data_IF_298283604700
#
_entry.id   IF_298283604700
#
_cell.length_a   1.000
_cell.length_b   1.000
_cell.length_c   1.000
_cell.angle_alpha   90.00
_cell.angle_beta   90.00
_cell.angle_gamma   90.00
#
_symmetry.space_group_name_H-M   'P 1'
#
loop_
_entity.id
_entity.type
_entity.pdbx_description
1 polymer ?
#
# COMPACT_ATOMS: atom_id res chain seq x y z
N UNK A 1 -9.75 3.20 -16.29
CA UNK A 1 -8.12 3.08 -16.11
C UNK A 1 -7.95 2.03 -15.51
N UNK A 2 -7.52 1.06 -15.79
CA UNK A 2 -7.20 -0.24 -14.86
C UNK A 2 -5.79 0.17 -13.81
N UNK A 3 -6.07 -0.32 -12.47
CA UNK A 3 -5.01 0.16 -11.61
C UNK A 3 -3.89 -1.00 -11.76
N UNK A 4 -2.91 -0.32 -12.87
CA UNK A 4 -1.29 -1.41 -13.25
C UNK A 4 -0.25 -1.89 -11.95
N UNK A 5 -0.56 -0.67 -11.21
CA UNK A 5 0.31 -1.01 -9.54
C UNK A 5 -0.51 -2.14 -9.09
N UNK A 6 -1.80 -2.78 -9.24
CA UNK A 6 -2.05 -3.80 -8.05
C UNK A 6 -2.25 -5.11 -8.78
N UNK A 7 -2.06 -5.13 -10.23
CA UNK A 7 -1.43 -6.00 -11.33
C UNK A 7 -0.14 -6.28 -10.92
N UNK A 8 1.18 -5.44 -11.54
CA UNK A 8 2.26 -5.65 -10.65
C UNK A 8 2.30 -6.13 -9.71
N UNK A 9 1.84 -5.26 -8.24
CA UNK A 9 2.28 -6.36 -7.01
C UNK A 9 1.61 -7.37 -6.27
N UNK A 10 0.37 -7.99 -7.52
CA UNK A 10 -0.15 -9.30 -7.18
C UNK A 10 0.89 -10.14 -7.78
N UNK A 11 1.31 -9.73 -9.48
CA UNK A 11 2.30 -10.46 -10.01
C UNK A 11 4.18 -10.56 -9.24
N UNK A 12 4.59 -9.75 -8.16
CA UNK A 12 5.53 -9.28 -8.36
C UNK A 12 5.83 -9.79 -6.27
N UNK A 13 4.28 -10.05 -5.98
CA UNK A 13 4.46 -10.30 -4.32
C UNK A 13 3.63 -11.52 -4.31
N UNK A 14 3.24 -11.79 -4.97
CA UNK A 14 2.41 -13.04 -4.76
C UNK A 14 0.82 -12.49 -4.16
N UNK A 15 0.31 -11.37 -4.39
CA UNK A 15 -0.88 -10.97 -3.06
C UNK A 15 -2.17 -11.26 -4.15
N UNK A 16 -3.01 -12.10 -3.13
CA UNK A 16 -4.60 -12.38 -3.21
C UNK A 16 -4.95 -10.94 -3.33
N UNK A 17 -6.84 -11.29 -3.96
CA UNK A 17 -7.37 -10.09 -3.72
C UNK A 17 -7.69 -9.08 -2.62
N UNK A 18 -7.88 -9.75 -1.50
CA UNK A 18 -8.08 -9.58 0.00
C UNK A 18 -6.66 -8.78 -0.01
N UNK A 19 -5.62 -9.28 0.07
CA UNK A 19 -4.53 -8.22 0.33
C UNK A 19 -4.30 -7.17 -0.83
N UNK A 20 -4.73 -7.24 -1.63
CA UNK A 20 -4.85 -6.33 -2.72
C UNK A 20 -5.75 -4.93 -2.42
N UNK A 21 -6.84 -5.40 -1.93
CA UNK A 21 -7.92 -4.85 -1.29
C UNK A 21 -7.33 -3.78 0.24
N UNK A 22 -6.93 -4.36 0.99
CA UNK A 22 -5.77 -3.73 1.89
C UNK A 22 -4.83 -2.83 1.43
N UNK A 23 -4.26 -3.09 0.75
CA UNK A 23 -3.34 -2.33 0.14
C UNK A 23 -3.62 -0.89 -0.57
N UNK A 24 -4.95 -1.22 -1.09
CA UNK A 24 -5.46 0.16 -1.48
C UNK A 24 -6.65 0.93 -0.83
N UNK A 25 -6.81 -0.04 0.45
CA UNK A 25 -7.26 0.80 1.51
C UNK A 25 -6.31 1.60 2.19
N UNK A 26 -5.35 1.06 2.58
CA UNK A 26 -3.94 1.80 3.35
C UNK A 26 -3.76 2.73 2.58
N UNK A 27 -2.83 2.88 0.89
CA UNK A 27 -3.36 3.67 0.15
C UNK A 27 -4.10 4.83 0.22
N UNK A 28 -5.15 4.17 0.10
CA UNK A 28 -6.31 5.63 0.57
C UNK A 28 -6.04 6.54 1.63
N UNK A 29 -5.68 5.88 2.63
CA UNK A 29 -5.97 6.21 3.87
C UNK A 29 -4.97 6.94 4.02
N UNK A 30 -3.55 6.95 3.85
CA UNK A 30 -2.69 7.61 3.80
C UNK A 30 -2.34 9.22 3.03
N UNK A 31 -3.58 9.23 2.65
CA UNK A 31 -3.31 10.57 1.77
C UNK A 31 -2.78 10.98 0.90
N UNK A 32 -2.19 9.95 0.37
CA UNK A 32 -1.28 10.30 -0.77
C UNK A 32 -2.69 10.55 -2.59
N UNK A 33 -2.72 11.93 -2.74
CA UNK A 33 -3.53 12.14 -3.58
C UNK A 33 -3.61 11.71 -5.01
N UNK A 34 -2.56 10.92 -4.93
CA UNK A 34 -2.51 10.02 -6.49
C UNK A 34 -2.37 8.80 -6.52
N UNK A 35 -3.91 7.55 -6.55
CA UNK A 35 -3.87 6.08 -6.20
C UNK A 35 -2.43 5.03 -7.09
N UNK A 36 -1.98 5.94 -8.04
CA UNK A 36 -1.58 4.69 -9.06
C UNK A 36 0.09 6.28 -9.31
N UNK A 37 0.11 6.98 -8.27
CA UNK A 37 1.51 7.66 -7.75
C UNK A 37 2.53 7.33 -8.00
N UNK A 38 3.89 7.39 -7.95
CA UNK A 38 5.00 7.02 -7.01
C UNK A 38 4.95 6.78 -5.55
N UNK A 39 4.16 7.69 -4.48
CA UNK A 39 3.80 7.78 -3.12
C UNK A 39 3.11 6.49 -3.13
N UNK A 40 2.14 6.42 -3.50
CA UNK A 40 1.28 5.13 -3.72
C UNK A 40 1.86 3.66 -4.25
N UNK A 41 2.74 3.97 -4.78
CA UNK A 41 3.23 2.63 -5.50
C UNK A 41 4.72 2.73 -4.20
N UNK A 42 5.23 3.40 -3.84
CA UNK A 42 6.14 3.42 -2.41
C UNK A 42 5.42 2.55 -1.39
N UNK A 43 4.43 3.21 -1.08
CA UNK A 43 3.61 2.51 0.19
C UNK A 43 3.22 1.10 -0.34
N UNK A 44 2.78 0.73 -1.36
CA UNK A 44 2.29 -0.52 -1.40
C UNK A 44 3.36 -1.69 -1.60
N UNK A 45 5.04 -0.96 -2.36
CA UNK A 45 5.76 -1.91 -2.39
C UNK A 45 6.81 -2.23 -0.99
N UNK A 46 6.64 -1.21 -0.06
CA UNK A 46 6.98 -1.20 1.37
C UNK A 46 5.70 -2.41 2.25
N UNK A 47 4.97 -2.23 1.99
CA UNK A 47 3.85 -3.02 3.15
C UNK A 47 4.01 -4.35 2.54
N UNK A 48 4.39 -4.88 1.15
CA UNK A 48 4.70 -6.43 0.62
C UNK A 48 6.35 -6.65 1.14
N UNK A 49 7.04 -5.69 0.95
CA UNK A 49 8.45 -6.11 1.24
C UNK A 49 8.75 -6.36 2.73
N UNK A 50 8.14 -5.58 3.54
CA UNK A 50 8.21 -5.62 4.62
C UNK A 50 7.27 -6.62 5.53
N UNK A 51 6.21 -7.42 5.02
CA UNK A 51 5.39 -7.90 5.66
C UNK A 51 4.34 -7.82 6.34
N UNK A 52 4.50 -6.16 6.15
CA UNK A 52 3.33 -5.79 6.56
C UNK A 52 1.77 -5.88 6.67
N UNK A 53 1.67 -6.10 5.31
CA UNK A 53 0.33 -6.72 4.76
C UNK A 53 -0.60 -7.84 5.45
N UNK A 54 0.04 -8.18 6.61
CA UNK A 54 -0.76 -9.13 7.57
C UNK A 54 -1.27 -8.24 9.07
N UNK A 55 -0.46 -6.99 8.94
CA UNK A 55 -0.47 -6.54 10.23
C UNK A 55 -1.73 -5.47 10.53
N UNK A 56 -2.55 -5.97 11.09
CA UNK A 56 -3.40 -4.42 11.06
C UNK A 56 -3.28 -3.37 10.69
N UNK A 57 -4.65 -2.33 10.33
CA UNK A 57 -4.20 -1.17 9.11
C UNK A 57 -3.66 -0.29 10.31
N UNK A 58 -4.20 -0.31 11.76
CA UNK A 58 -3.54 0.98 12.39
C UNK A 58 -2.56 0.75 12.74
N UNK A 59 -1.43 -0.15 12.37
CA UNK A 59 0.15 -0.04 13.52
C UNK A 59 0.44 -0.36 11.79
N UNK A 60 0.07 -0.36 10.44
CA UNK A 60 0.57 0.29 9.27
C UNK A 60 0.89 1.45 8.76
N UNK A 61 -0.51 2.29 9.09
CA UNK A 61 -0.52 3.58 8.96
C UNK A 61 0.74 4.59 9.96
N UNK A 62 0.88 3.77 11.55
CA UNK A 62 1.57 4.70 12.24
C UNK A 62 3.38 4.22 11.62
N UNK A 63 3.44 2.91 11.19
CA UNK A 63 4.87 3.04 10.12
C UNK A 63 5.20 4.13 9.26
N UNK A 64 3.95 3.89 8.34
CA UNK A 64 4.06 4.89 6.99
C UNK A 64 4.19 6.27 7.68
N UNK A 65 3.55 7.04 8.46
CA UNK A 65 3.67 7.73 9.52
C UNK A 65 4.82 8.10 9.66
N UNK A 66 5.97 6.80 10.49
CA UNK A 66 7.08 6.89 10.92
C UNK A 66 8.28 7.47 9.75
N UNK A 67 8.12 6.49 8.57
CA UNK A 67 8.91 6.63 7.95
C UNK A 67 8.54 7.46 6.68
N UNK A 68 7.68 8.34 7.50
CA UNK A 68 7.22 9.93 6.39
C UNK A 68 6.82 9.53 4.47
N UNK A 69 6.17 8.39 4.99
CA UNK A 69 5.73 7.87 3.83
C UNK A 69 3.54 8.34 3.61
N UNK A 70 3.28 8.37 4.63
CA UNK A 70 1.96 9.17 4.79
C UNK A 70 2.08 10.87 5.15
N UNK A 71 1.00 11.96 4.88
CA UNK A 71 0.76 12.95 5.50
C UNK A 71 -0.60 12.94 6.13
N UNK A 72 -0.53 13.93 7.37
CA UNK A 72 -1.94 13.74 8.15
C UNK A 72 -2.36 14.96 7.46
#
# INVERSE_FOLDING_TARGET
MENKLFIDLSVKYGLDSAQLSKVAAIVHQSGVGVADGPEAKAIAEYLCESGFIDKPSEEIMQELKLKGLSRD
#
